data_IF_375685987195
#
_entry.id   IF_375685987195
#
_cell.length_a   1.000
_cell.length_b   1.000
_cell.length_c   1.000
_cell.angle_alpha   90.00
_cell.angle_beta   90.00
_cell.angle_gamma   90.00
#
_symmetry.space_group_name_H-M   'P 1'
#
loop_
_entity.id
_entity.type
_entity.pdbx_description
1 polymer ?
#
# COMPACT_ATOMS: atom_id res chain seq x y z
N UNK A 1 -0.80 -4.80 -2.16
CA UNK A 1 -0.96 -3.86 -2.29
C UNK A 1 -1.70 -2.93 -2.90
N UNK A 2 -2.95 -2.53 -1.76
CA UNK A 2 -3.55 -1.86 -2.59
C UNK A 2 -3.90 -0.19 -2.06
N UNK A 3 -4.90 0.56 -2.80
CA UNK A 3 -4.96 1.62 -2.20
C UNK A 3 -5.62 2.46 -3.34
N UNK A 4 -5.37 4.02 -2.57
CA UNK A 4 -6.28 5.13 -3.39
C UNK A 4 -6.35 6.31 -2.57
N UNK A 5 -7.49 7.29 -2.76
CA UNK A 5 -7.70 8.55 -2.52
C UNK A 5 -9.26 8.31 -2.32
N UNK A 6 -9.80 8.09 -1.00
CA UNK A 6 -11.25 7.69 -0.56
C UNK A 6 -11.67 8.72 -0.82
N UNK A 7 -11.53 9.83 -0.41
CA UNK A 7 -12.42 11.24 -0.99
C UNK A 7 -12.95 10.98 -2.38
N UNK A 8 -11.82 10.85 -2.92
CA UNK A 8 -12.16 10.52 -4.41
C UNK A 8 -12.31 9.81 -5.09
N UNK A 9 -12.85 9.10 -4.45
CA UNK A 9 -13.57 7.26 -5.30
C UNK A 9 -12.64 6.87 -6.26
N UNK A 10 -11.33 7.11 -6.38
CA UNK A 10 -10.42 6.14 -7.29
C UNK A 10 -9.09 5.40 -6.39
N UNK A 11 -8.52 4.44 -7.31
CA UNK A 11 -7.95 3.62 -6.83
C UNK A 11 -6.27 4.04 -6.77
N UNK A 12 -5.63 3.37 -6.54
CA UNK A 12 -3.99 3.88 -7.17
C UNK A 12 -3.77 4.08 -8.47
N UNK A 13 -2.90 4.64 -9.37
CA UNK A 13 -2.92 4.81 -10.56
C UNK A 13 -1.97 3.69 -11.16
N UNK A 14 -1.71 3.47 -10.81
CA UNK A 14 -0.25 2.14 -10.62
C UNK A 14 -0.94 0.89 -9.76
N UNK A 15 0.08 0.21 -10.33
CA UNK A 15 -0.05 -1.56 -9.20
C UNK A 15 1.70 -1.16 -8.78
N UNK A 16 1.82 -0.85 -7.61
CA UNK A 16 2.71 -1.30 -6.76
C UNK A 16 3.43 -2.45 -6.91
N UNK A 17 4.56 -3.12 -6.25
CA UNK A 17 4.58 -4.15 -5.60
C UNK A 17 5.86 -4.27 -4.66
N UNK A 18 5.41 -5.00 -3.50
CA UNK A 18 6.83 -5.70 -3.34
C UNK A 18 8.34 -5.92 -4.16
N UNK A 19 9.33 -5.48 -3.71
CA UNK A 19 10.68 -5.53 -4.87
C UNK A 19 12.09 -6.43 -3.84
N UNK A 20 11.61 -6.29 -2.92
CA UNK A 20 12.60 -6.45 -1.85
C UNK A 20 11.88 -7.02 -0.40
N UNK A 21 12.80 -8.10 0.01
CA UNK A 21 12.57 -8.32 1.34
C UNK A 21 14.10 -7.59 1.77
N UNK A 22 14.01 -7.03 3.07
CA UNK A 22 15.01 -6.17 3.05
C UNK A 22 15.41 -6.64 4.93
N UNK A 23 14.96 -7.92 5.34
CA UNK A 23 14.77 -8.58 6.58
C UNK A 23 14.27 -7.98 7.70
N UNK A 24 14.06 -8.24 9.02
CA UNK A 24 13.58 -8.07 10.55
C UNK A 24 11.97 -7.77 10.04
N UNK A 25 11.56 -8.10 9.35
CA UNK A 25 10.07 -7.61 9.38
C UNK A 25 10.24 -6.63 7.95
N UNK A 26 11.00 -5.93 7.06
CA UNK A 26 11.21 -4.43 6.76
C UNK A 26 10.94 -5.07 4.75
N UNK A 27 10.06 -4.47 4.61
CA UNK A 27 10.01 -4.88 2.60
C UNK A 27 10.03 -3.36 2.01
N UNK A 28 10.22 -3.39 0.83
CA UNK A 28 10.77 -2.04 0.14
C UNK A 28 9.63 -2.29 -0.69
N UNK A 29 8.76 -1.66 -0.84
CA UNK A 29 7.76 -1.65 -2.19
C UNK A 29 7.71 -0.16 -2.77
N UNK A 30 7.66 -0.84 -4.15
CA UNK A 30 8.03 0.55 -5.26
C UNK A 30 6.73 0.38 -6.31
N UNK A 31 6.83 1.69 -7.42
CA UNK A 31 5.78 1.95 -7.95
C UNK A 31 4.41 2.77 -7.39
N UNK A 32 4.79 3.17 -6.06
CA UNK A 32 3.51 3.80 -5.27
C UNK A 32 3.66 5.37 -6.05
N UNK A 33 2.57 6.09 -6.99
CA UNK A 33 2.33 7.46 -7.45
C UNK A 33 1.50 7.93 -6.40
N UNK A 34 1.23 9.17 -6.24
CA UNK A 34 0.50 9.75 -5.60
C UNK A 34 0.50 10.94 -6.52
N UNK A 35 -0.62 11.45 -7.46
CA UNK A 35 -0.97 12.23 -8.23
C UNK A 35 -1.58 13.65 -8.13
N UNK A 36 -2.08 13.91 -6.80
CA UNK A 36 -2.58 14.91 -5.87
C UNK A 36 -2.18 15.04 -4.24
N UNK A 37 -1.91 16.05 -4.10
CA UNK A 37 -1.72 16.05 -2.60
C UNK A 37 -3.15 15.78 -1.52
N UNK A 38 -3.35 15.31 -0.55
CA UNK A 38 -4.23 15.67 0.05
C UNK A 38 -4.01 13.63 1.23
N UNK A 39 -5.28 13.68 1.70
CA UNK A 39 -5.59 11.88 2.83
C UNK A 39 -5.59 10.86 1.65
N UNK A 40 -4.38 9.94 1.71
CA UNK A 40 -4.51 8.61 0.81
C UNK A 40 -4.79 7.36 1.96
N UNK A 41 -5.06 5.88 1.42
CA UNK A 41 -5.02 5.07 2.08
C UNK A 41 -4.25 4.21 1.09
N UNK A 42 -3.40 3.04 2.09
CA UNK A 42 -2.98 2.12 1.57
C UNK A 42 -3.40 0.71 2.41
N UNK A 43 -3.35 -0.08 2.09
CA UNK A 43 -4.60 -1.70 2.40
C UNK A 43 -3.18 -2.69 1.56
N UNK A 44 -2.39 -3.44 2.85
CA UNK A 44 -1.63 -4.36 3.04
C UNK A 44 -1.90 -5.67 3.51
N UNK A 45 -2.34 -6.67 2.31
CA UNK A 45 -2.32 -7.86 2.42
C UNK A 45 -1.14 -8.65 2.67
N UNK A 46 -0.90 -9.08 4.00
CA UNK A 46 0.12 -9.89 4.83
C UNK A 46 -0.05 -11.32 4.59
N UNK A 47 0.55 -12.93 4.30
CA UNK A 47 0.45 -14.09 3.94
C UNK A 47 1.36 -14.45 4.45
N UNK A 48 1.39 -15.21 5.81
CA UNK A 48 2.19 -15.88 6.40
C UNK A 48 1.82 -17.61 6.65
N UNK A 49 2.10 -18.34 5.90
CA UNK A 49 2.18 -19.96 5.33
C UNK A 49 0.50 -19.88 5.34
N UNK A 50 -0.56 -20.27 6.29
CA UNK A 50 -2.45 -20.19 6.33
C UNK A 50 -2.81 -19.23 6.92
N UNK A 51 -1.51 -18.11 7.27
CA UNK A 51 -2.71 -17.12 8.06
C UNK A 51 -2.46 -15.95 7.40
N UNK A 52 -3.59 -14.82 7.01
CA UNK A 52 -4.15 -13.38 6.40
C UNK A 52 -4.00 -12.81 7.40
N UNK A 53 -2.97 -11.52 6.73
CA UNK A 53 -3.49 -10.66 8.09
C UNK A 53 -3.61 -9.01 7.21
N UNK A 54 -4.31 -8.05 7.66
CA UNK A 54 -4.82 -7.08 7.04
C UNK A 54 -4.33 -5.46 7.34
N UNK A 55 -3.42 -5.00 7.23
CA UNK A 55 -3.58 -3.17 7.27
C UNK A 55 -3.68 -2.54 6.77
N UNK A 56 -4.45 -1.58 7.63
CA UNK A 56 -4.24 -0.20 6.56
C UNK A 56 -3.54 1.27 7.13
N UNK A 57 -3.54 1.45 6.10
CA UNK A 57 -2.51 2.97 6.53
C UNK A 57 -3.41 4.28 5.92
N UNK A 58 -3.48 5.45 7.01
CA UNK A 58 -4.12 6.71 6.40
C UNK A 58 -3.09 7.27 6.79
N UNK A 59 -2.82 8.28 5.72
CA UNK A 59 -2.12 8.81 5.80
C UNK A 59 -2.05 10.30 4.81
N UNK A 60 -1.84 11.47 4.98
CA UNK A 60 -1.66 12.50 4.25
C UNK A 60 -0.13 12.80 3.19
N UNK A 61 -0.54 12.91 2.08
CA UNK A 61 0.93 13.02 0.97
C UNK A 61 0.30 14.94 0.30
#
# INVERSE_FOLDING_TARGET
VDGGMPAHGHGLPTVPKVTKNLGSGKYLVEGIKFSMPGMWQLTFHIHVNDEKDVVIFNFKV
#
